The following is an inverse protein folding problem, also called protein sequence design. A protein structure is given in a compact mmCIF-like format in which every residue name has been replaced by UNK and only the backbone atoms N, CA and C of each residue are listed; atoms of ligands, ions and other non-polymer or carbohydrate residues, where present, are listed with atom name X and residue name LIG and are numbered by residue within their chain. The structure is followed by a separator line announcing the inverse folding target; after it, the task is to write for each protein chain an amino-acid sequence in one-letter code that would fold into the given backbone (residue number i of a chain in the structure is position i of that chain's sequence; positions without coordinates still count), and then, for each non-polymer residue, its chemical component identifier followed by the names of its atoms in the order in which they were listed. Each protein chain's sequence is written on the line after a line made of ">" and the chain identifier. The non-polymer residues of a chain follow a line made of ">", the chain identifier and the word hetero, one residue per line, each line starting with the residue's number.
data_IF_025473363150
#
_entry.id   IF_025473363150
#
_cell.length_a   1.000
_cell.length_b   1.000
_cell.length_c   1.000
_cell.angle_alpha   90.00
_cell.angle_beta   90.00
_cell.angle_gamma   90.00
#
_symmetry.space_group_name_H-M   'P 1'
#
loop_
_entity.id
_entity.type
_entity.pdbx_description
1 polymer ?
#
# COMPACT_ATOMS: atom_id res chain seq x y z
N UNK A 1 2.62 -13.30 13.23
CA UNK A 1 1.61 -12.66 13.40
C UNK A 1 1.78 -11.37 12.68
N UNK A 2 0.60 -10.94 11.74
CA UNK A 2 -0.06 -10.20 11.12
C UNK A 2 0.43 -9.01 11.26
N UNK A 3 0.89 -8.08 11.05
CA UNK A 3 1.17 -6.50 12.01
C UNK A 3 0.56 -5.82 11.09
N UNK A 4 -0.96 -6.13 10.96
CA UNK A 4 -1.80 -4.68 10.32
C UNK A 4 -1.96 -3.57 10.97
N UNK A 5 -0.96 -2.55 10.58
CA UNK A 5 -1.76 -1.24 10.84
C UNK A 5 -2.28 -0.19 9.96
N UNK A 6 -3.05 0.92 10.51
CA UNK A 6 -4.01 1.29 10.05
C UNK A 6 -2.72 2.82 9.73
N UNK A 7 -2.59 3.49 8.74
CA UNK A 7 -1.53 4.51 8.46
C UNK A 7 -2.47 5.58 8.52
N UNK A 8 -3.80 5.46 7.27
CA UNK A 8 -4.34 6.68 7.45
C UNK A 8 -5.77 6.34 7.17
N UNK A 9 -7.18 6.90 7.35
CA UNK A 9 -8.25 6.59 7.11
C UNK A 9 -8.49 5.60 5.54
N UNK A 10 -8.29 5.89 5.02
CA UNK A 10 -7.87 5.17 3.83
C UNK A 10 -6.51 4.32 3.22
N UNK A 11 -5.68 4.19 4.02
CA UNK A 11 -4.49 3.54 4.05
C UNK A 11 -4.03 2.73 5.18
N UNK A 12 -3.92 1.37 4.73
CA UNK A 12 -3.39 0.38 5.99
C UNK A 12 -2.02 -0.47 5.17
N UNK A 13 -1.42 -0.64 6.13
CA UNK A 13 -0.12 -1.88 5.89
C UNK A 13 0.17 -2.92 6.58
N UNK A 14 0.65 -3.88 6.22
CA UNK A 14 0.88 -4.55 6.52
C UNK A 14 2.52 -5.46 5.93
N UNK A 15 3.20 -6.37 6.81
CA UNK A 15 4.53 -6.66 6.65
C UNK A 15 4.50 -8.24 7.38
N UNK A 16 5.24 -8.95 6.10
CA UNK A 16 5.99 -9.94 6.14
C UNK A 16 7.20 -10.18 5.79
N UNK A 17 8.27 -10.43 6.48
CA UNK A 17 9.74 -10.85 6.33
C UNK A 17 10.07 -9.05 5.75
N UNK A 18 10.80 -9.54 4.56
CA UNK A 18 11.17 -8.09 3.99
C UNK A 18 10.44 -7.44 2.51
N UNK A 19 8.47 -8.00 2.92
CA UNK A 19 7.57 -8.05 2.11
C UNK A 19 6.64 -7.30 2.42
N UNK A 20 5.86 -5.94 1.78
CA UNK A 20 5.78 -4.73 2.55
C UNK A 20 4.30 -4.67 1.92
N UNK A 21 3.30 -4.83 2.29
CA UNK A 21 1.41 -4.96 1.81
C UNK A 21 1.03 -3.85 2.16
N UNK A 22 0.73 -2.60 1.19
CA UNK A 22 0.52 -1.25 1.29
C UNK A 22 -1.20 -1.09 0.42
N UNK A 23 -2.33 -1.50 1.58
CA UNK A 23 -3.99 -1.66 0.99
C UNK A 23 -4.22 0.26 1.44
N UNK A 24 -4.88 0.62 -0.13
CA UNK A 24 -5.78 1.64 -0.42
C UNK A 24 -7.51 1.42 0.03
N UNK A 25 -7.74 1.69 1.06
CA UNK A 25 -9.47 1.54 1.05
C UNK A 25 -10.10 2.15 0.92
N UNK A 26 -11.05 2.33 0.62
CA UNK A 26 -11.88 3.00 -0.06
C UNK A 26 -11.76 3.91 -1.44
N UNK A 27 -10.48 2.73 -2.11
CA UNK A 27 -10.63 2.89 -3.52
C UNK A 27 -11.71 1.91 -4.45
N UNK A 28 -12.26 2.65 -5.72
CA UNK A 28 -13.33 1.91 -6.35
C UNK A 28 -12.57 0.35 -6.58
N UNK A 29 -11.25 0.28 -6.76
CA UNK A 29 -10.30 -0.79 -7.37
C UNK A 29 -9.98 -1.59 -6.21
N UNK A 30 -9.74 -1.34 -5.05
CA UNK A 30 -9.45 -2.08 -3.71
C UNK A 30 -7.41 -2.11 -4.28
N UNK A 31 -6.81 -0.97 -4.29
CA UNK A 31 -5.62 -1.21 -4.71
C UNK A 31 -5.02 -1.98 -3.81
N UNK A 32 -3.55 -3.07 -4.00
CA UNK A 32 -2.75 -3.34 -3.07
C UNK A 32 -1.75 -2.99 -4.16
N UNK A 33 -0.31 -2.53 -3.24
CA UNK A 33 0.71 -2.59 -3.59
C UNK A 33 1.60 -3.20 -3.04
N UNK A 34 2.54 -4.57 -3.12
CA UNK A 34 3.37 -4.93 -2.71
C UNK A 34 4.79 -4.73 -3.40
N UNK A 35 5.36 -4.18 -1.97
CA UNK A 35 7.36 -4.18 -1.86
C UNK A 35 7.72 -4.85 -1.45
N UNK A 36 8.46 -5.04 -2.14
CA UNK A 36 9.51 -6.54 -2.07
C UNK A 36 11.16 -5.97 -2.29
N UNK A 37 11.54 -6.03 -0.86
CA UNK A 37 13.06 -5.30 -0.17
C UNK A 37 13.99 -7.03 -0.59
N UNK A 38 15.02 -6.40 -1.57
CA UNK A 38 16.72 -7.28 -1.26
C UNK A 38 16.62 -7.59 0.23
N UNK A 39 17.19 -6.37 0.68
CA UNK A 39 17.90 -6.67 1.86
C UNK A 39 16.94 -6.31 3.03
N UNK A 40 17.84 -6.76 4.56
CA UNK A 40 17.04 -6.77 5.52
C UNK A 40 17.12 -4.86 6.58
N UNK A 41 18.02 -4.06 5.78
CA UNK A 41 18.34 -2.78 5.52
C UNK A 41 17.39 -1.99 5.16
N UNK A 42 16.87 -2.24 3.53
CA UNK A 42 16.53 -1.59 3.47
C UNK A 42 14.69 -1.81 3.79
N UNK A 43 13.91 -2.78 4.12
CA UNK A 43 13.08 -3.16 4.53
C UNK A 43 13.05 -2.49 6.15
N UNK A 44 13.70 -2.48 6.81
CA UNK A 44 14.00 -1.85 8.21
C UNK A 44 14.31 -0.25 7.78
N UNK A 45 14.66 0.27 6.77
CA UNK A 45 14.49 1.89 6.61
C UNK A 45 13.02 1.85 6.32
N UNK A 46 12.01 0.96 5.52
CA UNK A 46 10.94 1.45 4.48
C UNK A 46 9.91 1.25 5.95
N UNK A 47 10.01 -0.06 6.56
CA UNK A 47 9.62 0.23 8.13
C UNK A 47 9.51 1.26 9.09
N UNK A 48 10.38 1.77 9.02
CA UNK A 48 10.56 3.26 9.98
C UNK A 48 10.07 4.63 9.59
N UNK A 49 10.17 4.42 7.79
CA UNK A 49 9.57 5.63 6.95
C UNK A 49 8.22 5.49 6.94
N UNK A 50 7.47 4.41 7.13
CA UNK A 50 6.27 4.11 6.90
C UNK A 50 5.83 4.95 8.64
N UNK A 51 6.63 4.73 10.16
CA UNK A 51 6.26 4.81 11.04
C UNK A 51 5.92 6.58 11.07
N UNK A 52 7.03 6.88 10.79
CA UNK A 52 7.69 8.19 10.49
C UNK A 52 6.46 9.54 9.61
N UNK A 53 5.29 8.22 8.48
CA UNK A 53 4.56 8.87 8.05
C UNK A 53 3.64 8.92 8.53
N UNK A 54 3.07 7.92 9.25
CA UNK A 54 1.94 7.65 9.76
C UNK A 54 1.78 8.79 10.93
N UNK A 55 2.85 9.05 11.60
CA UNK A 55 2.85 9.91 12.95
C UNK A 55 2.87 11.46 11.95
N UNK A 56 3.53 11.86 10.67
CA UNK A 56 3.14 12.96 9.92
C UNK A 56 1.52 13.24 9.25
N UNK A 57 1.21 12.20 9.02
CA UNK A 57 -0.78 11.73 8.29
C UNK A 57 -1.13 12.74 9.50
N UNK A 58 -1.03 12.44 10.70
CA UNK A 58 -1.87 13.08 11.98
C UNK A 58 -2.19 14.45 11.52
N UNK A 59 -0.59 15.59 11.42
CA UNK A 59 -0.83 16.95 11.03
C UNK A 59 -1.88 17.16 10.08
N UNK A 60 -1.93 16.30 9.07
CA UNK A 60 -2.27 16.69 7.54
C UNK A 60 -3.58 16.76 7.10
N UNK A 61 -4.47 18.05 6.54
CA UNK A 61 -5.52 18.12 6.29
C UNK A 61 -6.12 16.57 5.39
N UNK A 62 -7.34 16.06 6.20
CA UNK A 62 -8.09 14.83 5.19
C UNK A 62 -7.74 14.93 3.68
N UNK A 63 -8.21 15.91 2.97
CA UNK A 63 -8.25 16.32 1.52
C UNK A 63 -6.80 16.54 0.87
N UNK A 64 -6.04 16.42 1.99
CA UNK A 64 -4.36 16.08 1.08
C UNK A 64 -3.88 15.48 1.76
N UNK A 65 -4.25 14.10 2.35
CA UNK A 65 -3.40 13.14 2.46
C UNK A 65 -2.78 12.65 1.68
N UNK A 66 -3.82 11.80 0.76
CA UNK A 66 -3.98 10.83 -0.14
C UNK A 66 -2.46 11.43 -1.10
N UNK A 67 -2.44 12.34 -1.69
CA UNK A 67 -1.63 13.11 -2.12
C UNK A 67 -0.13 12.90 -1.35
N UNK A 68 0.00 13.59 -0.23
CA UNK A 68 1.19 13.35 0.54
C UNK A 68 1.83 12.28 0.71
N UNK A 69 0.79 11.61 0.92
CA UNK A 69 1.07 9.45 0.96
C UNK A 69 1.78 8.87 -0.48
N UNK A 70 0.84 9.62 -1.88
CA UNK A 70 1.68 8.90 -2.85
C UNK A 70 2.96 9.88 -3.15
N UNK A 71 3.33 10.75 -2.76
CA UNK A 71 4.41 11.56 -2.98
C UNK A 71 5.58 11.26 -1.98
N UNK A 72 5.15 10.65 -0.86
CA UNK A 72 6.53 10.05 0.04
C UNK A 72 7.06 8.82 -0.41
N UNK A 73 5.75 8.28 -0.58
CA UNK A 73 5.94 6.51 -0.94
C UNK A 73 7.05 6.67 -2.66
N UNK A 74 6.60 7.40 -2.86
CA UNK A 74 7.33 7.93 -4.46
C UNK A 74 8.61 7.94 -4.14
N UNK A 75 9.07 9.18 -2.98
CA UNK A 75 10.60 9.32 -3.03
C UNK A 75 11.18 8.65 -1.97
N UNK A 76 10.43 8.32 -1.86
CA UNK A 76 11.25 7.10 -0.06
C UNK A 76 11.33 5.97 -1.25
N UNK A 77 11.30 5.39 -2.08
CA UNK A 77 11.27 4.59 -3.23
C UNK A 77 12.43 4.63 -4.57
N UNK A 78 12.26 5.68 -4.59
CA UNK A 78 13.49 6.39 -5.73
C UNK A 78 14.53 5.73 -6.45
N UNK A 79 15.16 5.07 -4.84
CA UNK A 79 16.19 5.33 -4.97
C UNK A 79 16.72 3.57 -3.94
N UNK A 80 15.42 3.07 -3.74
CA UNK A 80 15.79 1.65 -3.52
C UNK A 80 15.52 0.54 -4.75
N UNK A 81 16.88 -0.33 -4.46
CA UNK A 81 16.39 -1.12 -4.89
C UNK A 81 15.47 -1.95 -5.05
N UNK A 82 13.79 -2.61 -5.34
CA UNK A 82 12.81 -3.10 -4.99
C UNK A 82 11.79 -3.75 -6.04
N UNK A 83 11.25 -4.74 -5.63
CA UNK A 83 10.12 -4.80 -6.69
C UNK A 83 8.69 -4.46 -6.64
N UNK A 84 7.91 -4.20 -7.33
CA UNK A 84 6.79 -3.87 -6.82
C UNK A 84 5.78 -4.81 -7.21
N UNK A 85 4.69 -5.06 -6.91
CA UNK A 85 3.47 -5.71 -7.39
C UNK A 85 2.65 -4.92 -7.41
N UNK A 86 1.64 -4.44 -8.68
CA UNK A 86 0.35 -3.08 -8.29
C UNK A 86 -0.73 -5.02 -8.52
N UNK A 87 -1.78 -4.97 -7.35
CA UNK A 87 -2.38 -5.55 -7.48
C UNK A 87 -3.82 -4.88 -6.70
N UNK A 88 -4.71 -4.57 -8.27
CA UNK A 88 -6.34 -4.30 -8.16
C UNK A 88 -7.08 -5.75 -7.98
N UNK A 89 -8.51 -5.45 -7.44
CA UNK A 89 -9.07 -6.55 -7.13
C UNK A 89 -9.27 -6.74 -8.81
N UNK A 90 -9.54 -8.46 -9.46
CA UNK A 90 -11.08 -8.34 -10.29
C UNK A 90 -11.50 -8.05 -10.43
N UNK A 91 -12.24 -6.76 -11.81
CA UNK A 91 -13.17 -5.92 -11.89
C UNK A 91 -14.65 -7.32 -10.93
N UNK A 92 -15.11 -6.66 -10.34
CA UNK A 92 -16.24 -8.03 -9.77
C UNK A 92 -16.84 -8.26 -11.17
N UNK A 93 -16.96 -9.74 -11.12
CA UNK A 93 -17.69 -10.51 -12.39
C UNK A 93 -18.94 -9.90 -12.67
N UNK A 94 -18.46 -9.08 -13.67
CA UNK A 94 -19.86 -8.24 -14.78
C UNK A 94 -20.67 -9.30 -15.20
N UNK A 95 -22.08 -9.28 -14.81
CA UNK A 95 -23.51 -10.06 -15.22
C UNK A 95 -22.86 -11.00 -16.24
N UNK A 96 -21.77 -10.85 -17.36
CA UNK A 96 -21.72 -11.24 -18.58
C UNK A 96 -20.66 -12.98 -18.03
N UNK A 97 -20.50 -13.38 -17.03
CA UNK A 97 -19.88 -14.31 -16.68
C UNK A 97 -21.04 -15.95 -15.98
N UNK A 98 -22.60 -15.73 -16.16
CA UNK A 98 -23.25 -16.21 -16.18
C UNK A 98 -24.18 -16.76 -17.72
N UNK A 99 -23.59 -16.32 -18.25
CA UNK A 99 -23.61 -16.80 -19.78
C UNK A 99 -23.37 -17.42 -20.20
N UNK A 100 -22.25 -18.82 -19.79
CA UNK A 100 -21.49 -19.82 -20.06
C UNK A 100 -22.42 -21.37 -19.58
N UNK A 101 -23.62 -21.15 -18.48
CA UNK A 101 -24.51 -22.42 -17.91
C UNK A 101 -25.61 -22.14 -18.85
N UNK A 102 -26.26 -22.65 -19.74
CA UNK A 102 -26.92 -22.25 -20.20
C UNK A 102 -26.56 -23.96 -21.19
#
# INVERSE_FOLDING_TARGET
>A
MSNFKLVAPYCGVSNYDKTFFVYYMNTEENLRREYIFNTDEDASNFSNAIENLTVFMKSIPARKKEAYHQEFLDLLLREVDHKLNIRTNPPEPTAAAFALKA
#
